data_IF_331624002709
#
_entry.id   IF_331624002709
#
_cell.length_a   1.000
_cell.length_b   1.000
_cell.length_c   1.000
_cell.angle_alpha   90.00
_cell.angle_beta   90.00
_cell.angle_gamma   90.00
#
_symmetry.space_group_name_H-M   'P 1'
#
loop_
_entity.id
_entity.type
_entity.pdbx_description
1 polymer ?
#
# COMPACT_ATOMS: atom_id res chain seq x y z
N UNK A 1 -13.41 -10.24 -3.13
CA UNK A 1 -14.44 -10.48 -2.76
C UNK A 1 -15.98 -10.73 -3.64
N UNK A 2 -16.74 -9.72 -4.44
CA UNK A 2 -18.02 -10.44 -4.96
C UNK A 2 -17.73 -11.63 -5.99
N UNK A 3 -16.71 -12.04 -6.68
CA UNK A 3 -16.16 -13.20 -7.19
C UNK A 3 -16.35 -14.10 -6.85
N UNK A 4 -16.15 -14.45 -5.05
CA UNK A 4 -15.94 -15.56 -4.43
C UNK A 4 -17.06 -15.37 -3.23
N UNK A 5 -17.83 -14.23 -3.53
CA UNK A 5 -18.86 -14.17 -2.89
C UNK A 5 -19.93 -15.82 -3.20
N UNK A 6 -21.08 -16.17 -2.16
CA UNK A 6 -22.09 -16.52 -2.24
C UNK A 6 -23.29 -16.37 -3.08
N UNK A 7 -23.61 -17.23 -4.18
CA UNK A 7 -24.60 -16.87 -5.28
C UNK A 7 -25.78 -16.12 -4.86
N UNK A 8 -26.20 -16.35 -3.94
CA UNK A 8 -26.90 -15.45 -3.31
C UNK A 8 -26.62 -13.91 -3.57
N UNK A 9 -25.97 -13.66 -2.93
CA UNK A 9 -25.41 -12.37 -2.88
C UNK A 9 -25.24 -11.37 -4.43
N UNK A 10 -24.58 -11.94 -5.59
CA UNK A 10 -24.65 -12.31 -6.58
C UNK A 10 -25.94 -11.66 -6.85
N UNK A 11 -26.50 -12.07 -7.05
CA UNK A 11 -28.13 -12.25 -7.62
C UNK A 11 -28.88 -11.27 -6.84
N UNK A 12 -28.78 -11.07 -5.48
CA UNK A 12 -29.03 -9.11 -4.61
C UNK A 12 -28.33 -8.38 -5.49
N UNK A 13 -26.91 -8.51 -5.84
CA UNK A 13 -26.23 -7.04 -5.71
C UNK A 13 -26.70 -6.63 -7.69
N UNK A 14 -26.97 -7.93 -8.58
CA UNK A 14 -27.21 -7.51 -9.94
C UNK A 14 -28.35 -7.34 -10.01
N UNK A 15 -29.73 -7.50 -9.23
CA UNK A 15 -30.73 -7.12 -9.37
C UNK A 15 -30.76 -5.23 -8.68
N UNK A 16 -30.18 -5.00 -7.97
CA UNK A 16 -29.91 -3.49 -7.12
C UNK A 16 -29.20 -2.59 -8.11
N UNK A 17 -28.10 -3.17 -9.14
CA UNK A 17 -27.24 -2.89 -10.31
C UNK A 17 -28.13 -2.39 -11.47
N UNK A 18 -28.99 -3.20 -11.60
CA UNK A 18 -30.41 -2.98 -12.93
C UNK A 18 -31.08 -2.16 -12.19
N UNK A 19 -31.81 -2.28 -11.10
CA UNK A 19 -32.44 -1.50 -10.69
C UNK A 19 -32.59 -0.14 -10.91
N UNK A 20 -31.19 0.45 -10.10
CA UNK A 20 -30.45 1.72 -10.39
C UNK A 20 -29.88 1.80 -11.65
N UNK A 21 -29.94 1.38 -12.59
CA UNK A 21 -29.69 1.43 -13.91
C UNK A 21 -27.98 2.12 -13.95
N UNK A 22 -27.17 1.01 -13.31
CA UNK A 22 -26.16 1.60 -13.04
C UNK A 22 -24.99 0.86 -13.89
N UNK A 23 -24.04 2.19 -14.54
CA UNK A 23 -23.52 1.74 -15.83
C UNK A 23 -22.05 1.06 -15.46
N UNK A 24 -21.48 0.44 -16.19
CA UNK A 24 -19.83 -0.19 -16.25
C UNK A 24 -18.94 0.65 -16.24
N UNK A 25 -19.17 1.93 -17.37
CA UNK A 25 -18.32 2.96 -17.70
C UNK A 25 -19.46 4.41 -17.94
N UNK A 26 -18.64 5.20 -17.10
CA UNK A 26 -19.65 6.29 -16.74
C UNK A 26 -18.55 7.46 -17.53
N UNK A 27 -19.07 9.04 -17.94
CA UNK A 27 -18.22 9.60 -18.46
C UNK A 27 -18.24 11.10 -17.71
N UNK A 28 -17.17 10.93 -16.98
CA UNK A 28 -17.08 12.03 -15.56
C UNK A 28 -15.66 12.88 -15.97
N UNK A 29 -16.04 14.13 -15.60
CA UNK A 29 -14.92 15.60 -15.83
C UNK A 29 -13.68 14.75 -14.62
N UNK A 30 -12.70 15.31 -15.22
CA UNK A 30 -11.28 14.91 -14.50
C UNK A 30 -11.69 15.48 -12.94
N UNK A 31 -12.17 16.65 -12.30
CA UNK A 31 -12.37 16.82 -11.22
C UNK A 31 -13.32 15.43 -10.31
N UNK A 32 -14.24 15.57 -10.94
CA UNK A 32 -14.94 14.29 -10.31
C UNK A 32 -14.45 12.56 -9.93
N UNK A 33 -13.64 12.22 -11.32
CA UNK A 33 -12.78 11.00 -11.11
C UNK A 33 -11.52 11.08 -10.09
N UNK A 34 -11.13 12.10 -10.19
CA UNK A 34 -9.82 12.25 -9.41
C UNK A 34 -10.38 12.39 -7.41
N UNK A 35 -11.31 13.59 -7.56
CA UNK A 35 -11.81 14.17 -6.29
C UNK A 35 -13.31 13.29 -5.58
N UNK A 36 -14.18 13.07 -6.29
CA UNK A 36 -15.55 12.60 -6.15
C UNK A 36 -16.48 12.51 -6.94
N UNK A 37 -17.11 11.70 -7.08
CA UNK A 37 -18.28 11.31 -7.73
C UNK A 37 -19.34 10.73 -6.48
N UNK A 38 -20.91 11.30 -6.92
CA UNK A 38 -22.10 10.76 -6.12
C UNK A 38 -22.32 9.33 -7.05
N UNK A 39 -22.61 8.46 -6.36
CA UNK A 39 -22.87 6.87 -6.37
C UNK A 39 -23.77 6.62 -6.32
N UNK A 40 -24.29 6.12 -6.26
CA UNK A 40 -25.72 5.43 -5.85
C UNK A 40 -25.54 4.21 -5.23
N UNK A 41 -24.90 3.40 -5.65
CA UNK A 41 -24.39 2.08 -5.32
C UNK A 41 -23.51 2.52 -3.90
N UNK A 42 -22.50 2.98 -3.66
CA UNK A 42 -21.49 3.41 -3.07
C UNK A 42 -21.80 4.22 -1.70
N UNK A 43 -23.23 5.06 -1.95
CA UNK A 43 -24.01 5.63 -1.00
C UNK A 43 -24.99 4.71 -0.28
N UNK A 44 -25.42 3.70 -0.64
CA UNK A 44 -26.49 2.62 -0.37
C UNK A 44 -25.44 1.62 0.68
N UNK A 45 -24.18 1.14 -0.34
CA UNK A 45 -23.03 0.22 0.33
C UNK A 45 -22.21 0.74 1.72
N UNK A 46 -22.38 2.51 1.80
CA UNK A 46 -21.75 2.65 2.87
C UNK A 46 -22.76 3.21 4.34
N UNK A 47 -24.05 2.77 3.78
CA UNK A 47 -25.15 2.95 4.75
C UNK A 47 -25.22 1.54 5.12
N UNK A 48 -24.61 0.59 4.66
CA UNK A 48 -25.39 -1.30 4.98
C UNK A 48 -24.18 -1.51 5.34
N UNK A 49 -22.93 -1.09 4.67
CA UNK A 49 -21.56 -1.96 5.02
C UNK A 49 -20.60 -0.53 5.91
N UNK A 50 -21.01 -0.04 7.03
CA UNK A 50 -19.92 1.03 7.24
C UNK A 50 -18.87 0.73 7.84
N UNK A 51 -18.81 -0.14 8.04
CA UNK A 51 -17.34 -1.26 8.74
C UNK A 51 -16.47 -1.10 7.77
N UNK A 52 -17.12 -1.39 6.13
CA UNK A 52 -16.18 -1.81 4.84
C UNK A 52 -15.97 -0.58 3.91
N UNK A 53 -17.23 -0.25 3.71
CA UNK A 53 -17.44 1.53 3.03
C UNK A 53 -17.55 2.36 3.42
N UNK A 54 -16.59 3.17 4.51
CA UNK A 54 -17.00 4.38 4.87
C UNK A 54 -17.20 5.96 4.51
N UNK A 55 -16.97 6.02 2.86
CA UNK A 55 -16.93 6.92 2.25
C UNK A 55 -18.53 6.39 0.93
N UNK A 56 -19.24 8.26 1.35
CA UNK A 56 -20.25 8.12 0.49
C UNK A 56 -20.07 8.28 -1.04
N UNK A 57 -18.79 9.01 -1.36
CA UNK A 57 -18.44 9.29 -2.72
C UNK A 57 -16.44 8.31 -3.45
N UNK A 58 -16.76 8.11 -4.16
CA UNK A 58 -15.57 7.45 -5.12
C UNK A 58 -14.83 8.97 -5.82
N UNK A 59 -13.94 9.07 -5.11
CA UNK A 59 -12.67 9.67 -6.17
C UNK A 59 -11.47 9.08 -6.12
N UNK A 60 -10.47 8.89 -7.50
CA UNK A 60 -9.32 8.29 -7.08
C UNK A 60 -8.28 8.36 -5.81
N UNK A 61 -8.18 10.47 -6.36
CA UNK A 61 -6.96 10.47 -5.07
C UNK A 61 -7.66 11.24 -3.87
N UNK A 62 -8.96 11.15 -3.81
CA UNK A 62 -9.65 11.14 -2.06
C UNK A 62 -9.73 9.97 -1.27
N UNK A 63 -10.07 8.62 -2.35
CA UNK A 63 -8.84 7.23 -1.42
C UNK A 63 -7.46 7.51 -0.85
N UNK A 64 -7.25 7.47 -2.29
CA UNK A 64 -5.83 7.27 -2.32
C UNK A 64 -4.78 8.36 -0.90
N UNK A 65 -5.14 9.45 -1.03
CA UNK A 65 -4.65 10.48 -0.01
C UNK A 65 -6.12 10.05 1.47
N UNK A 66 -6.42 9.53 1.19
CA UNK A 66 -7.14 9.21 2.69
C UNK A 66 -6.12 8.52 3.96
N UNK A 67 -5.56 8.88 4.60
CA UNK A 67 -4.52 7.96 5.25
C UNK A 67 -5.22 7.42 6.42
N UNK A 68 -6.27 8.25 6.86
CA UNK A 68 -6.86 7.91 8.12
C UNK A 68 -5.97 8.15 9.18
N UNK A 69 -6.36 7.83 10.79
CA UNK A 69 -5.14 8.30 11.64
C UNK A 69 -4.45 7.17 12.07
N UNK A 70 -3.14 7.44 11.62
CA UNK A 70 -1.84 6.24 11.86
C UNK A 70 -0.69 6.59 12.99
N UNK A 71 -0.43 5.62 14.10
CA UNK A 71 0.66 6.22 14.78
C UNK A 71 1.91 5.65 14.39
N UNK A 72 3.05 6.40 13.70
CA UNK A 72 4.27 5.74 13.41
C UNK A 72 5.01 5.58 14.16
N UNK A 73 5.79 4.61 14.92
CA UNK A 73 6.95 4.57 15.74
C UNK A 73 8.26 4.45 15.08
N UNK A 74 9.17 5.15 14.77
CA UNK A 74 10.34 5.96 13.99
C UNK A 74 11.65 5.71 15.35
N UNK A 75 12.96 4.91 14.86
CA UNK A 75 13.66 5.41 15.68
C UNK A 75 14.64 6.56 15.08
N UNK A 76 15.03 7.11 16.30
CA UNK A 76 15.76 9.13 16.19
C UNK A 76 17.20 8.52 16.31
N UNK A 77 17.95 9.15 15.65
CA UNK A 77 19.63 9.27 15.98
C UNK A 77 19.84 9.39 17.47
N UNK A 78 20.32 8.97 18.28
CA UNK A 78 20.64 8.64 19.73
C UNK A 78 21.79 8.05 20.13
N UNK A 79 22.39 8.14 20.93
CA UNK A 79 24.11 7.33 21.17
C UNK A 79 23.70 6.39 22.49
N UNK A 80 22.20 6.13 22.29
CA UNK A 80 21.98 4.83 22.73
C UNK A 80 21.04 3.90 21.75
N UNK A 81 20.97 4.35 20.77
CA UNK A 81 20.13 3.78 19.35
C UNK A 81 20.76 2.49 18.91
N UNK A 82 20.42 1.17 18.71
CA UNK A 82 21.49 0.53 17.90
C UNK A 82 20.81 0.29 16.58
N UNK A 83 20.09 0.82 16.17
CA UNK A 83 18.98 0.56 15.25
C UNK A 83 19.32 1.64 13.98
N UNK A 84 19.62 1.62 12.85
CA UNK A 84 19.73 2.64 11.40
C UNK A 84 18.84 3.58 11.98
N UNK A 85 19.06 5.12 11.60
CA UNK A 85 18.27 6.51 12.07
C UNK A 85 16.86 6.35 10.67
N UNK A 86 16.21 6.54 11.61
CA UNK A 86 14.58 7.11 10.84
C UNK A 86 13.88 5.53 9.87
N UNK A 87 14.05 4.38 10.76
CA UNK A 87 13.43 3.01 10.50
C UNK A 87 12.18 3.13 11.49
N UNK A 88 11.04 2.59 10.57
CA UNK A 88 10.22 2.54 11.42
C UNK A 88 10.43 1.14 12.11
N UNK A 89 9.74 1.40 13.26
CA UNK A 89 9.58 0.18 13.95
C UNK A 89 8.32 -0.12 14.58
N UNK A 90 6.88 0.62 14.49
CA UNK A 90 6.02 -0.06 14.61
C UNK A 90 5.21 0.85 13.31
N UNK A 91 3.90 0.17 12.57
CA UNK A 91 2.95 1.00 12.08
C UNK A 91 1.75 0.56 13.36
N UNK A 92 0.84 1.33 13.84
CA UNK A 92 -0.38 1.61 14.60
C UNK A 92 0.16 0.15 15.49
N UNK A 93 1.48 0.36 16.28
CA UNK A 93 1.69 -0.60 17.20
C UNK A 93 2.20 -1.74 17.21
N UNK A 94 2.40 -2.11 15.58
CA UNK A 94 2.80 -3.52 14.92
C UNK A 94 4.23 -3.78 14.32
N UNK A 95 4.87 -4.08 14.67
CA UNK A 95 6.08 -4.15 13.54
C UNK A 95 6.04 -4.96 12.23
N UNK A 96 4.51 -5.67 11.65
CA UNK A 96 4.53 -6.07 10.62
C UNK A 96 3.43 -5.35 10.08
N UNK A 97 3.22 -5.96 8.70
CA UNK A 97 1.99 -5.12 7.92
C UNK A 97 0.65 -6.53 8.11
N UNK A 98 -0.43 -6.30 9.08
CA UNK A 98 -1.29 -7.69 9.48
C UNK A 98 -1.73 -7.76 8.31
N UNK A 99 -1.99 -7.19 7.27
CA UNK A 99 -2.97 -7.23 6.17
C UNK A 99 -2.42 -8.50 4.70
N UNK A 100 -0.86 -8.94 5.69
CA UNK A 100 -0.37 -9.61 4.69
C UNK A 100 0.33 -10.57 5.66
N UNK A 101 -0.10 -10.76 7.22
CA UNK A 101 0.13 -11.50 8.02
C UNK A 101 -0.73 -12.92 7.64
N UNK A 102 0.28 -13.98 7.45
CA UNK A 102 -0.75 -14.91 7.69
C UNK A 102 -1.00 -15.43 8.65
N UNK A 103 -2.22 -15.53 9.15
CA UNK A 103 -2.80 -16.23 10.84
C UNK A 103 -2.46 -17.56 11.13
N UNK A 104 -1.81 -18.25 10.29
CA UNK A 104 -1.23 -19.68 10.07
C UNK A 104 0.25 -19.71 10.27
N UNK A 105 1.00 -18.53 10.17
CA UNK A 105 2.61 -18.88 9.84
C UNK A 105 3.14 -17.88 10.87
N UNK A 106 3.23 -18.41 12.00
CA UNK A 106 3.85 -17.69 13.09
C UNK A 106 5.35 -17.26 12.81
N UNK A 107 6.05 -18.15 11.84
CA UNK A 107 7.66 -18.17 11.36
C UNK A 107 7.91 -17.56 10.03
N UNK A 108 6.56 -16.96 9.53
CA UNK A 108 6.41 -15.92 8.34
C UNK A 108 6.90 -14.32 8.84
N UNK A 109 7.46 -14.44 9.50
CA UNK A 109 7.40 -12.51 10.66
C UNK A 109 8.35 -11.78 9.83
N UNK A 110 9.56 -12.57 8.55
CA UNK A 110 10.29 -11.79 8.52
C UNK A 110 10.35 -11.30 6.77
N UNK A 111 9.69 -11.47 5.79
CA UNK A 111 9.83 -11.47 4.44
C UNK A 111 9.28 -10.30 4.19
N UNK A 112 7.42 -10.00 5.07
CA UNK A 112 6.65 -8.68 4.27
C UNK A 112 6.10 -7.95 5.36
N UNK A 113 7.18 -7.88 6.33
CA UNK A 113 7.34 -6.85 7.39
C UNK A 113 7.81 -5.79 7.27
N UNK A 114 8.02 -4.65 8.41
CA UNK A 114 8.26 -3.02 8.16
C UNK A 114 9.46 -3.22 9.11
N UNK A 115 10.41 -4.08 8.95
CA UNK A 115 11.96 -4.29 9.63
C UNK A 115 13.18 -3.66 8.97
N UNK A 116 13.65 -2.64 9.54
CA UNK A 116 14.45 -2.32 8.65
C UNK A 116 13.96 -0.46 7.58
N UNK A 117 12.59 -0.45 7.49
CA UNK A 117 11.97 0.21 6.16
C UNK A 117 11.82 1.65 7.04
N UNK A 118 12.44 2.27 6.08
CA UNK A 118 11.66 4.03 6.00
C UNK A 118 10.68 4.46 5.63
N UNK A 119 10.30 5.59 5.81
CA UNK A 119 9.27 6.14 5.38
C UNK A 119 9.66 6.75 3.82
N UNK A 120 10.85 6.93 3.99
CA UNK A 120 11.32 7.37 2.72
C UNK A 120 11.52 9.08 2.27
N UNK A 121 10.97 9.83 3.33
CA UNK A 121 11.63 11.43 2.96
C UNK A 121 12.86 11.47 4.09
N UNK A 122 13.27 10.87 5.02
CA UNK A 122 14.52 10.93 6.06
C UNK A 122 15.63 9.94 5.85
N UNK A 123 16.44 10.23 5.74
CA UNK A 123 18.04 8.92 5.25
C UNK A 123 18.50 9.30 5.85
N UNK A 124 19.23 8.57 6.56
CA UNK A 124 20.70 8.89 7.41
C UNK A 124 22.06 9.35 6.80
N UNK A 125 22.55 10.02 7.26
CA UNK A 125 24.09 10.82 7.21
C UNK A 125 25.26 10.03 6.69
N UNK A 126 26.25 10.39 5.78
CA UNK A 126 27.34 9.88 5.35
C UNK A 126 26.85 8.39 4.64
N UNK A 127 25.85 8.74 3.75
CA UNK A 127 25.73 7.38 3.31
C UNK A 127 26.52 6.34 2.10
N UNK A 128 26.58 5.31 1.75
CA UNK A 128 27.22 4.76 1.24
C UNK A 128 26.67 4.04 0.32
N UNK A 129 27.23 3.41 -0.56
CA UNK A 129 26.69 2.71 -1.89
C UNK A 129 26.00 1.31 -2.08
N UNK A 130 26.46 0.51 -0.32
CA UNK A 130 26.08 -0.53 -0.07
C UNK A 130 25.12 -0.56 0.95
N UNK A 131 24.63 0.50 0.85
CA UNK A 131 23.09 0.98 1.76
C UNK A 131 21.60 1.16 0.76
N UNK A 132 21.18 0.04 1.57
CA UNK A 132 19.89 -0.32 0.79
C UNK A 132 18.50 -0.09 1.88
N UNK A 133 17.63 0.73 0.92
CA UNK A 133 16.12 1.13 1.82
C UNK A 133 14.86 0.64 1.63
N UNK A 134 14.59 -0.55 2.30
CA UNK A 134 13.29 -1.04 2.31
C UNK A 134 12.46 0.22 2.92
N UNK A 135 11.68 0.69 1.41
CA UNK A 135 10.52 2.03 1.84
C UNK A 135 9.04 1.43 2.02
N UNK A 136 8.54 1.62 3.07
CA UNK A 136 7.16 1.63 3.67
C UNK A 136 6.35 3.30 3.44
N UNK A 137 5.46 3.29 2.26
CA UNK A 137 4.16 3.85 2.36
C UNK A 137 3.06 3.13 2.69
N UNK A 138 2.05 3.96 3.19
CA UNK A 138 0.82 3.11 2.93
C UNK A 138 0.04 2.99 1.70
N UNK A 139 0.15 3.91 0.73
CA UNK A 139 -0.64 3.98 -0.88
C UNK A 139 0.10 2.89 -1.56
N UNK A 140 1.69 2.29 -0.77
CA UNK A 140 2.24 1.18 -1.71
C UNK A 140 1.19 -0.20 -1.38
N UNK A 141 0.90 -0.23 0.37
CA UNK A 141 0.42 -1.41 1.08
C UNK A 141 1.58 -2.23 1.21
N UNK A 142 2.89 -2.66 0.92
CA UNK A 142 4.33 -2.85 0.85
C UNK A 142 5.10 -2.28 1.02
N UNK A 143 6.15 -3.11 1.60
CA UNK A 143 7.51 -2.50 1.41
C UNK A 143 8.71 -2.79 0.19
N UNK A 144 9.01 -1.87 -0.06
CA UNK A 144 10.01 -1.64 -1.68
C UNK A 144 11.22 -1.78 -1.38
N UNK A 145 12.10 -2.68 -2.07
CA UNK A 145 13.90 -2.07 -1.72
C UNK A 145 14.00 -1.30 -2.52
N UNK A 146 14.51 -0.25 -2.28
CA UNK A 146 15.10 0.89 -2.91
C UNK A 146 16.71 0.74 -2.38
N UNK A 147 17.24 0.60 -3.86
CA UNK A 147 18.54 0.34 -3.65
C UNK A 147 19.62 1.46 -4.57
N UNK A 148 21.07 1.17 -4.75
CA UNK A 148 21.42 2.14 -5.42
C UNK A 148 21.69 1.49 -6.54
N UNK A 149 21.59 2.54 -7.56
CA UNK A 149 21.95 2.63 -9.26
C UNK A 149 23.00 3.13 -9.55
N UNK A 150 23.31 4.54 -9.16
CA UNK A 150 24.31 5.25 -9.87
C UNK A 150 24.73 6.35 -8.99
N UNK A 151 25.50 6.92 -9.93
CA UNK A 151 25.35 8.49 -8.98
C UNK A 151 25.55 9.15 -10.22
N UNK A 152 24.95 10.69 -9.99
CA UNK A 152 25.12 11.67 -11.19
C UNK A 152 25.08 13.18 -9.92
N UNK A 153 26.14 13.80 -11.13
CA UNK A 153 26.72 14.85 -10.69
C UNK A 153 24.96 16.05 -10.91
N UNK A 154 25.19 16.97 -9.75
CA UNK A 154 23.89 18.05 -9.51
C UNK A 154 24.70 19.44 -10.41
N UNK A 155 23.92 20.39 -10.47
CA UNK A 155 24.19 21.79 -10.82
C UNK A 155 25.24 22.65 -9.89
N UNK A 156 26.02 23.25 -9.87
CA UNK A 156 26.59 23.65 -9.63
C UNK A 156 26.63 24.20 -7.99
N UNK A 157 27.52 23.94 -6.93
CA UNK A 157 27.02 23.73 -5.17
C UNK A 157 26.68 22.78 -4.98
N UNK A 158 25.93 21.77 -5.32
CA UNK A 158 25.74 20.67 -4.97
C UNK A 158 26.63 19.33 -5.10
N UNK A 159 26.72 18.90 -3.96
CA UNK A 159 27.74 17.22 -4.07
C UNK A 159 27.09 16.68 -4.53
N UNK A 160 27.85 15.48 -5.32
CA UNK A 160 27.64 14.52 -5.72
C UNK A 160 26.41 13.44 -5.37
N UNK A 161 25.49 13.07 -6.00
CA UNK A 161 24.42 12.75 -5.44
C UNK A 161 24.34 10.75 -5.56
N UNK A 162 23.78 10.27 -4.98
CA UNK A 162 23.10 8.88 -5.47
C UNK A 162 22.09 8.82 -6.07
N UNK A 163 21.97 8.10 -7.18
CA UNK A 163 20.47 7.81 -7.88
C UNK A 163 20.07 6.31 -7.30
N UNK A 164 19.28 5.89 -6.36
CA UNK A 164 18.58 5.16 -6.05
C UNK A 164 17.29 4.56 -6.90
N UNK A 165 17.00 2.85 -6.85
CA UNK A 165 15.26 2.72 -7.54
C UNK A 165 15.06 1.92 -7.26
N UNK A 166 14.30 1.57 -7.32
CA UNK A 166 13.37 0.17 -6.77
C UNK A 166 13.88 -0.71 -7.70
N UNK A 167 13.95 -2.17 -7.13
CA UNK A 167 14.37 -3.34 -7.88
C UNK A 167 13.49 -4.17 -8.78
N UNK A 168 13.94 -3.78 -9.89
CA UNK A 168 13.04 -4.16 -11.01
C UNK A 168 11.85 -5.25 -11.28
N UNK A 169 12.04 -6.16 -10.39
CA UNK A 169 11.31 -7.37 -10.03
C UNK A 169 10.60 -7.33 -8.68
N UNK A 170 10.27 -6.24 -8.27
CA UNK A 170 9.83 -5.63 -7.11
C UNK A 170 8.48 -6.15 -7.08
N UNK A 171 7.78 -6.44 -8.13
CA UNK A 171 6.34 -6.71 -8.32
C UNK A 171 6.25 -8.26 -9.02
N UNK A 172 7.44 -8.89 -8.83
CA UNK A 172 6.96 -10.54 -9.25
C UNK A 172 6.81 -11.54 -8.58
N UNK A 173 5.75 -11.55 -8.71
CA UNK A 173 5.33 -13.02 -8.06
C UNK A 173 6.00 -14.08 -7.87
N UNK A 174 6.85 -14.04 -8.76
CA UNK A 174 7.13 -15.89 -8.60
C UNK A 174 8.48 -15.62 -7.80
N UNK A 175 8.81 -14.39 -7.43
CA UNK A 175 10.24 -14.40 -6.16
C UNK A 175 9.07 -14.95 -5.14
N UNK A 176 10.31 -15.55 -4.07
CA UNK A 176 10.20 -16.27 -2.71
C UNK A 176 9.63 -15.27 -1.87
N UNK A 177 10.36 -13.68 -2.28
CA UNK A 177 10.71 -12.74 -1.53
C UNK A 177 8.96 -11.76 -1.48
N UNK A 178 8.22 -12.10 -2.29
CA UNK A 178 6.74 -11.71 -3.04
C UNK A 178 5.85 -12.39 -2.63
N UNK A 179 5.90 -13.47 -2.15
CA UNK A 179 4.73 -14.95 -1.78
C UNK A 179 4.13 -13.70 -0.88
N UNK A 180 4.16 -13.48 -0.22
CA UNK A 180 3.70 -12.84 1.53
C UNK A 180 2.96 -11.95 1.06
N UNK A 181 3.02 -11.06 -0.16
CA UNK A 181 2.04 -9.98 -0.30
C UNK A 181 1.14 -10.50 -1.44
N UNK A 182 0.68 -12.11 -1.69
CA UNK A 182 -0.39 -12.38 -2.52
C UNK A 182 -1.52 -12.59 -1.23
N UNK A 183 -2.94 -12.42 -2.21
CA UNK A 183 -4.08 -12.57 -1.27
C UNK A 183 -4.29 -14.29 -1.59
N UNK A 184 -5.35 -14.43 -0.82
CA UNK A 184 -5.40 -15.56 -0.39
C UNK A 184 -6.00 -16.77 -1.69
N UNK A 185 -6.21 -16.36 -2.16
CA UNK A 185 -7.23 -16.67 -3.79
C UNK A 185 -5.97 -16.68 -4.55
N UNK A 186 -4.33 -16.72 -4.24
CA UNK A 186 -3.74 -16.45 -4.96
C UNK A 186 -2.69 -15.28 -5.65
N UNK A 187 -1.76 -15.23 -6.11
CA UNK A 187 -0.80 -14.17 -6.56
C UNK A 187 -1.15 -13.56 -8.10
N UNK A 188 -1.20 -12.61 -8.28
CA UNK A 188 -1.73 -11.84 -9.38
C UNK A 188 -0.16 -12.20 -10.38
N UNK A 189 -0.30 -11.61 -11.69
CA UNK A 189 0.90 -11.72 -12.73
C UNK A 189 1.50 -10.84 -12.18
N UNK A 190 2.98 -11.55 -12.48
CA UNK A 190 4.20 -10.29 -12.29
C UNK A 190 4.20 -9.18 -12.95
N UNK A 191 4.75 -8.02 -12.17
CA UNK A 191 4.17 -7.06 -12.58
C UNK A 191 3.45 -6.30 -12.14
N UNK A 192 2.34 -6.76 -11.05
CA UNK A 192 0.97 -6.32 -10.19
C UNK A 192 1.16 -6.42 -9.23
N UNK A 193 0.07 -5.45 -8.29
CA UNK A 193 0.28 -5.86 -6.58
C UNK A 193 -1.24 -5.34 -6.70
N UNK A 194 -1.86 -6.18 -5.64
CA UNK A 194 -3.00 -5.80 -4.76
C UNK A 194 -2.40 -4.75 -4.12
N UNK A 195 -3.51 -3.73 -3.41
CA UNK A 195 -3.57 -2.80 -2.74
C UNK A 195 -5.34 -2.68 -2.27
N UNK A 196 -5.95 -3.60 -2.69
CA UNK A 196 -6.87 -3.94 -1.30
C UNK A 196 -7.08 -4.18 -0.28
N UNK A 197 -6.49 -4.83 0.37
CA UNK A 197 -5.96 -5.16 1.99
C UNK A 197 -5.99 -4.06 2.48
N UNK A 198 -5.23 -2.82 2.00
CA UNK A 198 -4.91 -1.46 2.65
C UNK A 198 -5.58 -0.34 2.69
N UNK A 199 -6.74 -0.32 1.30
CA UNK A 199 -7.32 0.64 1.55
C UNK A 199 -8.94 0.23 1.63
N UNK A 200 -9.45 -1.31 1.99
CA UNK A 200 -10.69 -1.50 2.39
C UNK A 200 -10.82 -3.13 2.97
N UNK A 201 -9.88 -3.22 3.78
CA UNK A 201 -9.81 -4.12 4.84
C UNK A 201 -9.32 -3.30 6.28
N UNK A 202 -10.02 -3.38 7.39
CA UNK A 202 -10.11 -2.54 8.69
C UNK A 202 -9.79 -4.17 9.21
#
# INVERSE_FOLDING_TARGET
>A
MLRSSPMFVNVVFNSLVEYQDSQPILNLSVHEFLWGYDDRLVKMASTVLPTWINFSKFGLLDRMLDEGTNVITMAVPSERQTKRPYTIDNFNGSPILHQWANADAPNEMNKCSLNASSEGLLFPRHLTKDMNFPIYRKAFCRTLPLTYNSTSDMPVGYPTVYLYKFLPDVFNSSLDDNKCYCPKDGCLPPGLSDISPCYYSK
#
